data_IF_138295958694
#
_entry.id   IF_138295958694
#
_cell.length_a   1.000
_cell.length_b   1.000
_cell.length_c   1.000
_cell.angle_alpha   90.00
_cell.angle_beta   90.00
_cell.angle_gamma   90.00
#
_symmetry.space_group_name_H-M   'P 1'
#
loop_
_entity.id
_entity.type
_entity.pdbx_description
1 polymer ?
#
# COMPACT_ATOMS: atom_id res chain seq x y z
N UNK A 1 -0.42 2.66 20.73
CA UNK A 1 -1.39 2.95 18.82
C UNK A 1 -2.41 3.24 19.37
N UNK A 2 -2.65 4.43 18.83
CA UNK A 2 -4.05 4.85 18.94
C UNK A 2 -4.89 4.42 17.53
N UNK A 3 -6.36 4.03 17.83
CA UNK A 3 -6.82 3.60 16.46
C UNK A 3 -6.89 4.11 15.62
N UNK A 4 -6.38 4.60 15.25
CA UNK A 4 -6.30 5.60 14.14
C UNK A 4 -5.25 5.93 13.21
N UNK A 5 -3.95 4.85 13.56
CA UNK A 5 -2.64 4.71 13.18
C UNK A 5 -2.37 3.70 11.95
N UNK A 6 -3.47 3.13 11.65
CA UNK A 6 -4.03 2.27 10.39
C UNK A 6 -3.61 2.37 9.10
N UNK A 7 -2.58 1.84 8.61
CA UNK A 7 -2.50 2.39 7.21
C UNK A 7 -3.39 1.97 5.58
N UNK A 8 -4.05 2.22 5.20
CA UNK A 8 -4.61 2.31 4.38
C UNK A 8 -4.06 1.30 3.54
N UNK A 9 -5.31 -0.35 3.46
CA UNK A 9 -4.88 -1.42 2.87
C UNK A 9 -5.96 -1.68 1.50
N UNK A 10 -5.03 -2.48 1.15
CA UNK A 10 -6.40 -3.58 -0.42
C UNK A 10 -5.76 -4.89 -0.79
N UNK A 11 -6.15 -6.00 -0.43
CA UNK A 11 -6.15 -6.93 -0.99
C UNK A 11 -5.97 -7.33 -2.67
N UNK A 12 -4.50 -7.98 -3.40
CA UNK A 12 -4.67 -8.26 -4.54
C UNK A 12 -3.66 -9.64 -4.69
N UNK A 13 -3.85 -9.95 -5.93
CA UNK A 13 -3.30 -11.40 -5.42
C UNK A 13 -2.63 -12.02 -4.77
N UNK A 14 -3.76 -12.52 -3.42
CA UNK A 14 -3.23 -13.00 -2.42
C UNK A 14 -2.09 -12.19 -1.66
N UNK A 15 -1.97 -10.91 -1.90
CA UNK A 15 -1.25 -10.28 -1.29
C UNK A 15 -2.06 -9.03 -0.01
N UNK A 16 -1.65 -8.60 0.76
CA UNK A 16 -1.90 -7.06 1.33
C UNK A 16 -1.03 -6.03 0.81
N UNK A 17 -1.90 -5.27 0.31
CA UNK A 17 -0.99 -3.99 -0.07
C UNK A 17 -1.12 -2.93 0.83
N UNK A 18 -0.30 -1.97 1.50
CA UNK A 18 -0.52 -0.94 1.94
C UNK A 18 -0.16 0.29 1.07
N UNK A 19 -1.43 1.38 0.91
CA UNK A 19 -1.58 2.12 -0.09
C UNK A 19 -0.62 3.38 0.60
N UNK A 20 0.32 3.47 -0.29
CA UNK A 20 1.50 4.66 -0.59
C UNK A 20 1.04 6.21 -1.05
N UNK A 21 1.07 7.06 -0.92
CA UNK A 21 0.56 8.57 -1.99
C UNK A 21 2.07 8.90 -1.65
N UNK A 22 2.42 9.73 -2.80
CA UNK A 22 3.62 10.37 -3.05
C UNK A 22 3.65 11.75 -2.27
N UNK A 23 2.18 11.85 -2.38
CA UNK A 23 1.95 13.67 -2.15
C UNK A 23 -0.24 13.37 -1.88
N UNK A 24 -0.36 14.82 -1.20
CA UNK A 24 -1.57 14.92 -0.91
C UNK A 24 -2.28 14.90 -2.01
N UNK A 25 -2.07 15.45 -3.10
CA UNK A 25 -2.87 15.18 -4.52
C UNK A 25 -2.88 13.85 -5.01
N UNK A 26 -1.84 13.02 -5.03
CA UNK A 26 -2.42 11.36 -5.20
C UNK A 26 -3.28 11.17 -4.31
N UNK A 27 -3.16 11.28 -2.86
CA UNK A 27 -4.52 10.88 -2.08
C UNK A 27 -5.80 11.20 -2.64
N UNK A 28 -5.97 12.59 -2.62
CA UNK A 28 -6.96 13.17 -3.48
C UNK A 28 -7.77 12.52 -4.79
N UNK A 29 -6.69 12.25 -5.52
CA UNK A 29 -7.21 11.48 -7.00
C UNK A 29 -7.57 9.86 -6.26
N UNK A 30 -6.83 9.27 -5.88
CA UNK A 30 -7.58 7.88 -5.15
C UNK A 30 -8.94 8.30 -4.37
N UNK A 31 -9.33 9.12 -3.39
CA UNK A 31 -10.61 9.39 -3.04
C UNK A 31 -10.98 9.53 -3.77
N UNK A 32 -11.01 10.65 -4.67
CA UNK A 32 -12.23 10.69 -5.59
C UNK A 32 -12.44 9.50 -7.01
N UNK A 33 -11.66 9.09 -7.30
CA UNK A 33 -11.74 7.86 -8.08
C UNK A 33 -12.94 6.68 -7.23
N UNK A 34 -12.91 6.94 -6.06
CA UNK A 34 -13.90 6.73 -5.06
C UNK A 34 -15.38 6.88 -4.59
N UNK A 35 -15.30 8.03 -5.21
CA UNK A 35 -16.40 8.48 -5.00
C UNK A 35 -16.19 8.96 -3.22
N UNK A 36 -15.06 9.37 -2.46
CA UNK A 36 -14.95 9.48 -1.45
C UNK A 36 -14.31 10.68 -1.23
N UNK A 37 -14.27 11.73 -2.22
CA UNK A 37 -13.95 13.35 -2.25
C UNK A 37 -14.65 13.96 -1.17
N UNK A 38 -15.73 13.74 -0.42
CA UNK A 38 -16.17 14.84 0.05
C UNK A 38 -15.78 14.11 1.66
N UNK A 39 -15.03 13.49 2.48
CA UNK A 39 -14.53 13.14 3.74
C UNK A 39 -13.44 13.51 3.70
N UNK A 40 -13.11 14.10 5.10
CA UNK A 40 -11.61 13.99 5.13
C UNK A 40 -10.83 12.44 5.77
N UNK A 41 -9.76 12.69 4.96
CA UNK A 41 -8.40 11.97 4.85
C UNK A 41 -7.33 12.38 5.83
N UNK A 42 -6.59 11.88 6.26
CA UNK A 42 -5.30 11.83 7.52
C UNK A 42 -4.45 11.02 6.31
N UNK A 43 -3.44 12.66 5.63
CA UNK A 43 -1.98 12.11 5.51
C UNK A 43 -0.91 12.51 6.75
N UNK A 44 -0.24 11.25 6.81
CA UNK A 44 0.88 10.88 7.20
C UNK A 44 2.32 10.31 6.69
N UNK A 45 3.07 11.43 6.84
CA UNK A 45 4.65 11.11 6.47
C UNK A 45 5.39 9.96 6.93
N UNK A 46 6.11 8.52 6.41
CA UNK A 46 6.81 7.48 6.55
C UNK A 46 8.21 7.49 6.47
N UNK A 47 8.63 7.56 7.11
CA UNK A 47 10.43 6.94 6.97
C UNK A 47 9.83 5.41 5.99
N UNK A 48 10.06 5.25 4.75
CA UNK A 48 9.65 4.05 4.11
C UNK A 48 10.54 2.96 4.92
N UNK A 49 11.41 2.70 5.74
CA UNK A 49 11.98 1.34 6.00
C UNK A 49 11.30 1.13 7.87
N UNK A 50 10.59 2.36 7.84
CA UNK A 50 9.61 2.08 9.41
C UNK A 50 8.41 1.60 8.99
N UNK A 51 7.91 1.80 7.71
CA UNK A 51 6.23 1.24 7.08
C UNK A 51 6.06 -0.32 7.28
N UNK A 52 7.21 -0.92 7.17
CA UNK A 52 6.72 -2.34 7.11
C UNK A 52 7.75 -2.75 8.32
N UNK A 53 7.92 -2.11 9.26
CA UNK A 53 8.27 -2.67 10.59
C UNK A 53 7.27 -2.68 11.37
N UNK A 54 5.99 -1.51 10.92
CA UNK A 54 4.73 -1.51 11.87
C UNK A 54 3.96 -2.15 11.33
N UNK A 55 3.50 -2.43 10.06
CA UNK A 55 2.38 -3.30 9.53
C UNK A 55 2.93 -4.54 9.06
N UNK A 56 3.86 -5.32 8.76
CA UNK A 56 4.30 -6.81 8.28
C UNK A 56 3.71 -7.45 9.97
N UNK A 57 3.95 -7.15 11.36
CA UNK A 57 3.60 -7.83 12.25
C UNK A 57 1.41 -8.00 12.34
N UNK A 58 1.54 -6.92 11.90
CA UNK A 58 -0.39 -7.12 11.99
C UNK A 58 -1.29 -7.61 11.15
N UNK A 59 -0.56 -8.14 9.72
CA UNK A 59 -1.37 -8.77 8.64
C UNK A 59 -1.34 -9.84 8.88
N UNK A 60 -0.11 -10.41 9.50
CA UNK A 60 -0.22 -12.34 9.29
C UNK A 60 -0.19 -13.07 7.76
N UNK A 61 0.16 -12.01 6.97
CA UNK A 61 0.17 -12.32 5.09
C UNK A 61 1.27 -11.54 4.34
N UNK A 62 1.72 -12.10 3.44
CA UNK A 62 2.72 -11.29 2.22
C UNK A 62 1.68 -9.74 2.49
N UNK A 63 2.92 -8.86 2.32
CA UNK A 63 2.84 -7.10 2.75
C UNK A 63 3.34 -6.37 1.71
N UNK A 64 2.61 -5.80 1.04
CA UNK A 64 3.57 -5.20 0.01
C UNK A 64 3.26 -3.69 -0.11
N UNK A 65 3.99 -2.62 -0.95
CA UNK A 65 3.11 -1.37 -0.75
C UNK A 65 2.84 -1.04 -2.47
N UNK A 66 2.15 -0.89 -2.33
CA UNK A 66 1.56 -0.02 -3.19
C UNK A 66 1.22 1.70 -3.64
N UNK A 67 2.51 2.33 -4.42
CA UNK A 67 2.40 3.70 -4.52
C UNK A 67 1.86 4.28 -5.26
N UNK A 68 0.59 5.31 -5.11
CA UNK A 68 -0.11 6.34 -6.18
C UNK A 68 -1.20 5.28 -6.80
N UNK A 69 -1.74 4.87 -6.00
CA UNK A 69 -2.80 3.91 -6.46
C UNK A 69 -4.04 4.50 -7.14
N UNK A 70 -4.66 4.37 -8.62
CA UNK A 70 -5.18 5.45 -9.36
C UNK A 70 -4.47 6.68 -10.44
N UNK A 71 -2.75 6.00 -10.26
CA UNK A 71 -2.59 6.96 -11.35
C UNK A 71 -1.37 6.05 -11.90
N UNK A 72 -0.15 6.44 -12.25
CA UNK A 72 1.26 5.60 -13.04
C UNK A 72 1.96 5.39 -11.82
N UNK A 73 1.46 4.94 -10.54
CA UNK A 73 2.15 4.59 -9.75
C UNK A 73 2.74 3.16 -9.62
N UNK A 74 3.23 2.54 -8.70
CA UNK A 74 4.05 1.78 -8.60
C UNK A 74 3.86 0.54 -7.56
N UNK A 75 4.16 -0.42 -7.83
CA UNK A 75 4.04 -2.27 -7.01
C UNK A 75 5.74 -2.38 -6.39
N UNK A 76 5.58 -2.46 -5.07
CA UNK A 76 7.04 -2.91 -4.36
C UNK A 76 6.24 -4.08 -3.70
N UNK A 77 6.21 -5.22 -4.00
CA UNK A 77 6.22 -6.43 -3.61
C UNK A 77 6.94 -7.00 -2.26
N UNK A 78 6.15 -7.46 -1.44
CA UNK A 78 7.33 -8.12 -0.54
C UNK A 78 8.22 -9.30 -1.13
N UNK A 79 9.15 -8.91 -0.96
CA UNK A 79 10.65 -9.77 -1.94
C UNK A 79 11.66 -10.26 -0.79
N UNK A 80 11.94 -11.33 -1.11
CA UNK A 80 13.12 -12.22 -0.39
C UNK A 80 14.23 -11.31 -0.12
N UNK A 81 14.48 -11.26 0.98
CA UNK A 81 15.77 -10.33 1.53
C UNK A 81 15.48 -8.89 1.87
N UNK A 82 14.11 -8.74 2.00
CA UNK A 82 13.61 -7.01 2.67
C UNK A 82 12.46 -7.85 3.85
N UNK A 83 11.75 -8.75 3.05
CA UNK A 83 10.73 -9.75 4.10
C UNK A 83 11.16 -11.01 4.57
N UNK A 84 10.46 -11.57 5.76
CA UNK A 84 10.85 -12.90 5.91
C UNK A 84 10.77 -13.89 4.66
N UNK A 85 11.32 -14.93 4.46
CA UNK A 85 11.42 -15.40 3.18
C UNK A 85 9.64 -16.48 3.04
N UNK A 86 9.05 -17.17 4.21
CA UNK A 86 7.91 -16.95 4.49
C UNK A 86 6.79 -16.70 3.55
N UNK A 87 6.93 -15.43 4.13
CA UNK A 87 6.04 -14.02 2.98
C UNK A 87 6.67 -13.14 2.19
N UNK A 88 7.17 -13.77 1.25
CA UNK A 88 7.92 -12.87 -0.12
C UNK A 88 7.29 -13.80 -1.14
N UNK A 89 7.09 -13.20 -1.60
CA UNK A 89 6.41 -13.27 -3.02
C UNK A 89 6.76 -13.11 -4.52
N UNK A 90 6.88 -13.79 -5.72
CA UNK A 90 7.36 -13.48 -7.19
C UNK A 90 6.17 -13.02 -7.88
N UNK A 91 6.29 -11.51 -7.71
CA UNK A 91 4.82 -11.05 -8.40
C UNK A 91 5.39 -10.64 -9.60
N UNK A 92 4.80 -11.44 -10.65
CA UNK A 92 5.04 -11.47 -12.25
C UNK A 92 3.75 -10.29 -12.28
N UNK A 93 4.63 -9.18 -13.25
CA UNK A 93 4.14 -7.84 -13.61
C UNK A 93 2.42 -7.86 -14.31
N UNK A 94 1.53 -8.34 -13.92
CA UNK A 94 0.06 -8.77 -14.05
C UNK A 94 -0.90 -7.54 -13.44
N UNK A 95 -0.13 -6.79 -13.07
CA UNK A 95 -0.96 -4.91 -12.38
C UNK A 95 -0.73 -4.28 -13.33
N UNK A 96 -1.06 -4.02 -14.54
CA UNK A 96 -1.14 -3.00 -15.71
C UNK A 96 -1.89 -3.53 -16.37
N UNK A 97 -2.32 -4.28 -17.03
CA UNK A 97 -3.50 -4.81 -18.78
C UNK A 97 -4.73 -4.30 -17.98
N UNK A 98 -4.97 -3.14 -17.58
CA UNK A 98 -6.08 -2.22 -17.92
C UNK A 98 -6.03 -1.52 -19.58
N UNK A 99 -6.87 -2.29 -20.16
CA UNK A 99 -6.58 -1.29 -22.02
C UNK A 99 -7.33 -0.06 -21.66
#
# INVERSE_FOLDING_TARGET
MDEHDVPLTGDYGGVCWIFAFSDETALARYALARGEGDREWAYQRWLGARLLDAAVPAVGAPCGVALDVGGPGALFPPVAGIVPDRVAVDVTEEWGAAK
#
